data_IF_192172193797
#
_entry.id   IF_192172193797
#
_cell.length_a   1.000
_cell.length_b   1.000
_cell.length_c   1.000
_cell.angle_alpha   90.00
_cell.angle_beta   90.00
_cell.angle_gamma   90.00
#
_symmetry.space_group_name_H-M   'P 1'
#
loop_
_entity.id
_entity.type
_entity.pdbx_description
1 polymer ?
#
# COMPACT_ATOMS: atom_id res chain seq x y z
N UNK A 1 -19.57 -14.12 -0.69
CA UNK A 1 -19.16 -15.56 -1.25
C UNK A 1 -18.27 -16.05 -2.19
N UNK A 2 -17.15 -15.96 -1.80
CA UNK A 2 -15.90 -16.76 -2.50
C UNK A 2 -15.66 -18.62 -2.85
N UNK A 3 -17.30 -18.87 -2.41
CA UNK A 3 -17.15 -20.55 -2.72
C UNK A 3 -18.56 -20.54 -3.58
N UNK A 4 -18.28 -20.99 -4.92
CA UNK A 4 -19.16 -21.51 -5.91
C UNK A 4 -18.57 -22.64 -6.31
N UNK A 5 -19.66 -23.62 -6.71
CA UNK A 5 -18.45 -24.95 -6.79
C UNK A 5 -17.53 -25.48 -8.09
N UNK A 6 -16.78 -25.43 -8.30
CA UNK A 6 -15.72 -25.65 -8.90
C UNK A 6 -15.03 -26.77 -8.78
N UNK A 7 -15.81 -28.05 -9.17
CA UNK A 7 -15.12 -29.24 -8.27
C UNK A 7 -14.15 -30.34 -9.20
N UNK A 8 -13.42 -29.63 -10.30
CA UNK A 8 -12.72 -29.77 -10.78
C UNK A 8 -10.95 -29.24 -11.37
N UNK A 9 -10.63 -28.29 -10.14
CA UNK A 9 -9.14 -27.89 -10.80
C UNK A 9 -8.73 -27.82 -9.21
N UNK A 10 -7.53 -28.68 -8.70
CA UNK A 10 -6.88 -29.02 -7.58
C UNK A 10 -6.13 -27.35 -7.51
N UNK A 11 -6.68 -26.16 -7.35
CA UNK A 11 -5.83 -25.32 -6.90
C UNK A 11 -5.07 -25.40 -5.61
N UNK A 12 -4.29 -25.73 -4.85
CA UNK A 12 -3.86 -25.58 -3.58
C UNK A 12 -4.05 -23.66 -3.50
N UNK A 13 -5.00 -23.58 -2.53
CA UNK A 13 -4.78 -22.23 -2.18
C UNK A 13 -3.57 -21.54 -1.73
N UNK A 14 -2.65 -21.72 -1.05
CA UNK A 14 -0.87 -21.18 -0.52
C UNK A 14 -0.77 -21.35 -2.00
N UNK A 15 -1.09 -21.93 -2.79
CA UNK A 15 -0.22 -21.67 -3.94
C UNK A 15 -0.71 -19.93 -5.40
N UNK A 16 -2.10 -19.89 -4.93
CA UNK A 16 -2.37 -18.86 -5.51
C UNK A 16 -2.19 -17.78 -4.55
N UNK A 17 -2.63 -17.79 -2.65
CA UNK A 17 -1.62 -16.87 -2.25
C UNK A 17 -0.62 -16.35 -2.61
N UNK A 18 0.62 -17.10 -2.94
CA UNK A 18 2.13 -17.06 -2.85
C UNK A 18 1.95 -16.03 -4.48
N UNK A 19 1.58 -16.32 -5.42
CA UNK A 19 1.30 -15.84 -6.63
C UNK A 19 0.66 -14.41 -6.88
N UNK A 20 -0.37 -14.36 -5.65
CA UNK A 20 -0.71 -12.92 -5.47
C UNK A 20 -0.35 -12.13 -4.91
N UNK A 21 0.64 -12.58 -3.70
CA UNK A 21 1.68 -12.02 -2.96
C UNK A 21 2.72 -11.66 -3.73
N UNK A 22 3.47 -12.27 -4.92
CA UNK A 22 4.15 -12.00 -5.37
C UNK A 22 3.85 -10.78 -6.33
N UNK A 23 2.28 -10.97 -7.12
CA UNK A 23 1.79 -9.91 -7.96
C UNK A 23 1.97 -8.36 -6.96
N UNK A 24 1.76 -8.51 -5.48
CA UNK A 24 1.91 -7.58 -4.42
C UNK A 24 3.42 -6.63 -4.49
N UNK A 25 4.03 -8.08 -4.49
CA UNK A 25 5.74 -6.89 -4.17
C UNK A 25 5.86 -6.58 -5.59
N UNK A 26 5.74 -7.51 -6.53
CA UNK A 26 6.37 -6.31 -8.39
C UNK A 26 5.44 -5.28 -7.97
N UNK A 27 4.33 -4.96 -7.87
CA UNK A 27 3.71 -4.03 -8.29
C UNK A 27 3.87 -2.36 -7.38
N UNK A 28 4.45 -3.00 -5.52
CA UNK A 28 4.93 -2.11 -5.13
C UNK A 28 6.34 -1.80 -5.27
N UNK A 29 7.04 -1.92 -5.36
CA UNK A 29 8.47 -2.84 -6.17
C UNK A 29 8.57 -1.47 -7.50
N UNK A 30 7.45 -2.01 -8.15
CA UNK A 30 7.13 -0.42 -9.71
C UNK A 30 7.07 0.19 -9.06
N UNK A 31 5.95 0.55 -8.13
CA UNK A 31 5.47 1.92 -8.03
C UNK A 31 6.97 2.82 -7.14
N UNK A 32 7.48 2.29 -6.35
CA UNK A 32 8.76 2.59 -5.77
C UNK A 32 10.35 3.27 -7.15
N UNK A 33 10.07 2.29 -7.72
CA UNK A 33 10.97 2.63 -9.10
C UNK A 33 10.54 3.54 -9.40
N UNK A 34 9.02 4.13 -10.24
CA UNK A 34 8.63 5.16 -10.81
C UNK A 34 8.67 6.60 -10.30
N UNK A 35 8.30 6.41 -8.25
CA UNK A 35 8.69 7.20 -7.84
C UNK A 35 10.19 7.88 -7.48
N UNK A 36 10.92 6.75 -7.61
CA UNK A 36 12.53 7.51 -7.20
C UNK A 36 12.95 7.70 -9.10
N UNK A 37 12.32 7.49 -9.73
CA UNK A 37 12.63 8.23 -10.99
C UNK A 37 12.31 9.30 -11.43
N UNK A 38 11.07 9.58 -11.01
CA UNK A 38 10.11 10.85 -11.09
C UNK A 38 10.77 12.07 -9.97
N UNK A 39 11.50 11.48 -8.69
CA UNK A 39 11.99 12.31 -8.09
C UNK A 39 12.84 13.17 -8.57
N UNK A 40 13.60 13.14 -9.48
CA UNK A 40 14.38 14.14 -10.09
C UNK A 40 13.47 15.04 -10.77
N UNK A 41 12.38 15.06 -10.95
CA UNK A 41 11.48 16.02 -11.21
C UNK A 41 11.00 17.13 -10.09
N UNK A 42 12.13 17.21 -8.96
CA UNK A 42 11.48 17.61 -7.93
C UNK A 42 12.70 18.44 -7.23
N UNK A 43 13.52 18.20 -8.00
CA UNK A 43 15.14 18.55 -8.15
C UNK A 43 15.10 20.18 -8.08
N UNK A 44 14.63 20.77 -8.87
CA UNK A 44 14.16 22.48 -8.66
C UNK A 44 14.11 22.98 -7.47
N UNK A 45 13.40 22.43 -6.50
CA UNK A 45 12.77 22.54 -4.94
C UNK A 45 13.96 22.63 -4.40
N UNK A 46 14.09 23.24 -3.17
CA UNK A 46 14.99 24.28 -2.13
C UNK A 46 14.55 23.33 -1.14
N UNK A 47 15.62 22.97 -0.68
CA UNK A 47 15.87 21.60 0.54
C UNK A 47 14.91 22.02 1.29
N UNK A 48 14.53 23.68 1.55
CA UNK A 48 13.63 23.93 2.80
C UNK A 48 12.49 23.74 2.50
N UNK A 49 12.18 24.18 1.04
CA UNK A 49 10.39 24.10 0.96
C UNK A 49 10.18 22.25 0.66
N UNK A 50 11.33 21.23 0.27
CA UNK A 50 11.03 19.87 0.19
C UNK A 50 10.51 19.20 1.46
N UNK A 51 11.43 19.66 2.49
CA UNK A 51 11.50 19.52 4.05
C UNK A 51 9.53 19.66 4.25
N UNK A 52 9.42 21.50 4.18
CA UNK A 52 8.16 21.43 4.85
C UNK A 52 7.11 20.95 4.04
N UNK A 53 7.34 20.63 2.77
CA UNK A 53 6.29 19.80 1.93
C UNK A 53 6.34 18.27 2.43
N UNK A 54 7.16 17.85 2.85
CA UNK A 54 7.09 16.51 3.29
C UNK A 54 6.15 16.86 5.16
N UNK A 55 6.87 17.16 5.62
CA UNK A 55 6.10 17.35 7.01
C UNK A 55 4.33 17.94 6.99
N UNK A 56 4.74 18.61 6.42
CA UNK A 56 2.76 19.32 5.85
C UNK A 56 1.80 18.10 5.51
N UNK A 57 2.39 17.22 4.62
CA UNK A 57 1.75 16.41 3.78
C UNK A 57 1.25 15.10 4.98
N UNK A 58 2.46 14.98 5.77
CA UNK A 58 2.75 13.80 6.92
C UNK A 58 1.66 14.15 8.29
N UNK A 59 1.74 15.76 8.36
CA UNK A 59 0.60 16.11 9.47
C UNK A 59 -0.90 16.08 9.24
N UNK A 60 -1.21 16.15 7.72
CA UNK A 60 -1.98 16.04 6.98
C UNK A 60 -2.52 14.24 6.81
N UNK A 61 -2.07 13.95 6.90
CA UNK A 61 -2.25 12.15 6.54
C UNK A 61 -2.86 12.51 8.11
N UNK A 62 -1.76 12.41 9.31
CA UNK A 62 -2.48 12.27 10.49
C UNK A 62 -3.91 13.04 10.89
N UNK A 63 -4.56 14.36 10.33
CA UNK A 63 -5.28 14.71 10.59
C UNK A 63 -6.44 14.05 9.98
N UNK A 64 -6.03 13.32 8.85
CA UNK A 64 -7.30 13.26 8.01
C UNK A 64 -7.23 11.48 8.62
N UNK A 65 -6.58 10.44 9.39
CA UNK A 65 -6.67 9.36 9.76
C UNK A 65 -7.62 9.28 11.15
N UNK A 66 -7.05 10.69 11.95
CA UNK A 66 -7.70 11.30 12.99
C UNK A 66 -9.10 11.70 12.98
N UNK A 67 -9.94 11.85 11.56
CA UNK A 67 -10.53 12.27 11.40
C UNK A 67 -11.53 13.85 11.16
N UNK A 68 -10.20 14.55 11.51
CA UNK A 68 -10.29 16.05 11.43
C UNK A 68 -10.81 16.69 10.42
N UNK A 69 -10.29 15.81 9.26
CA UNK A 69 -9.87 16.65 7.87
C UNK A 69 -10.69 15.40 6.58
N UNK A 70 -11.55 15.80 5.88
CA UNK A 70 -12.19 14.85 4.78
C UNK A 70 -11.31 15.47 2.97
N UNK A 71 -10.38 14.40 2.73
CA UNK A 71 -9.79 14.03 2.02
C UNK A 71 -10.19 13.35 0.48
N UNK A 72 -10.76 13.60 -0.12
CA UNK A 72 -10.48 12.51 -1.52
C UNK A 72 -9.26 11.76 -1.50
N UNK A 73 -9.22 10.26 -1.98
CA UNK A 73 -7.23 10.21 -2.04
C UNK A 73 -7.42 9.69 -3.44
N UNK A 74 -6.31 9.87 -4.16
CA UNK A 74 -6.14 9.32 -5.56
C UNK A 74 -6.34 7.99 -5.96
N UNK A 75 -7.54 7.26 -6.04
CA UNK A 75 -7.73 5.75 -5.29
C UNK A 75 -8.96 5.67 -6.65
N UNK A 76 -9.09 4.80 -7.53
CA UNK A 76 -10.16 4.22 -8.37
C UNK A 76 -10.90 3.62 -7.40
N UNK A 77 -12.26 4.40 -7.50
CA UNK A 77 -13.53 3.34 -6.80
C UNK A 77 -13.73 2.14 -7.45
N UNK A 78 -13.34 1.85 -8.36
CA UNK A 78 -13.86 0.49 -9.30
C UNK A 78 -14.13 -0.74 -8.31
N UNK A 79 -15.10 -1.20 -7.93
CA UNK A 79 -14.98 -2.96 -7.58
C UNK A 79 -14.30 -4.00 -8.58
N UNK A 80 -13.73 -5.07 -7.98
CA UNK A 80 -12.70 -6.08 -9.11
C UNK A 80 -13.50 -6.65 -9.69
N UNK A 81 -13.23 -6.25 -11.09
CA UNK A 81 -14.30 -7.13 -11.84
C UNK A 81 -14.12 -8.76 -12.31
N UNK A 82 -15.53 -9.34 -11.80
CA UNK A 82 -15.05 -10.92 -11.19
C UNK A 82 -14.79 -11.76 -11.92
N UNK A 83 -14.56 -11.61 -13.60
CA UNK A 83 -14.23 -11.86 -14.67
C UNK A 83 -13.03 -12.30 -14.65
N UNK A 84 -12.01 -11.60 -13.91
CA UNK A 84 -10.76 -11.37 -13.58
C UNK A 84 -9.90 -12.96 -12.95
N UNK A 85 -11.18 -13.84 -12.00
CA UNK A 85 -11.24 -14.55 -11.33
C UNK A 85 -11.76 -15.85 -12.38
N UNK A 86 -12.14 -15.80 -13.16
CA UNK A 86 -12.80 -17.05 -13.55
C UNK A 86 -12.28 -17.89 -15.19
N UNK A 87 -11.07 -17.12 -15.83
CA UNK A 87 -10.57 -18.40 -16.70
C UNK A 87 -9.41 -18.54 -16.63
N UNK A 88 -8.77 -17.90 -15.45
CA UNK A 88 -7.08 -18.62 -15.16
C UNK A 88 -6.84 -17.83 -13.62
N UNK A 89 -7.24 -18.74 -12.56
CA UNK A 89 -6.85 -18.37 -11.65
C UNK A 89 -5.79 -17.81 -11.10
N UNK A 90 -4.23 -18.62 -11.46
CA UNK A 90 -3.18 -18.18 -11.06
C UNK A 90 -2.73 -16.47 -11.59
N UNK A 91 -3.13 -17.04 -13.11
CA UNK A 91 -2.78 -15.39 -14.14
C UNK A 91 -3.60 -14.38 -13.08
N UNK A 92 -4.65 -14.38 -13.10
CA UNK A 92 -5.82 -13.64 -12.59
C UNK A 92 -5.34 -12.96 -11.04
N UNK A 93 -4.69 -14.17 -10.19
CA UNK A 93 -4.35 -13.78 -9.33
C UNK A 93 -2.95 -12.89 -8.96
N UNK A 94 -2.31 -13.14 -10.09
CA UNK A 94 -0.96 -12.65 -10.37
C UNK A 94 -1.23 -10.64 -10.56
N UNK A 95 -2.31 -10.95 -11.74
CA UNK A 95 -2.12 -9.71 -12.48
C UNK A 95 -3.08 -8.63 -11.34
N UNK A 96 -4.09 -9.13 -10.63
CA UNK A 96 -4.78 -9.04 -9.29
C UNK A 96 -4.00 -8.04 -8.22
N UNK A 97 -2.78 -8.94 -8.06
CA UNK A 97 -1.95 -8.41 -6.70
C UNK A 97 -1.05 -8.03 -6.95
N UNK A 98 -0.58 -7.58 -8.33
CA UNK A 98 -0.11 -6.68 -9.23
C UNK A 98 -0.46 -5.08 -8.92
N UNK A 99 -1.45 -5.15 -9.74
CA UNK A 99 -2.76 -4.11 -9.81
C UNK A 99 -2.67 -3.20 -8.34
N UNK A 100 -2.97 -4.25 -7.51
CA UNK A 100 -3.76 -3.77 -5.79
C UNK A 100 -1.87 -3.27 -5.41
N UNK A 101 -1.07 -4.15 -6.02
CA UNK A 101 0.41 -3.71 -5.24
C UNK A 101 1.03 -2.40 -5.74
N UNK A 102 0.44 -1.82 -6.83
CA UNK A 102 0.81 -0.60 -7.33
C UNK A 102 0.12 0.37 -6.84
N UNK A 103 -0.85 0.18 -5.70
CA UNK A 103 -2.04 1.31 -4.77
C UNK A 103 -2.78 2.09 -5.94
N UNK A 104 -2.76 2.27 -6.54
CA UNK A 104 -3.65 3.24 -7.89
C UNK A 104 -4.73 3.17 -8.47
N UNK A 105 -4.87 1.62 -8.62
CA UNK A 105 -5.95 1.19 -9.38
C UNK A 105 -7.24 0.93 -8.27
N UNK A 106 -7.16 0.39 -6.99
CA UNK A 106 -7.65 -0.15 -6.01
C UNK A 106 -7.65 0.53 -5.16
N UNK A 107 -8.91 0.28 -3.96
CA UNK A 107 -8.97 0.81 -3.03
C UNK A 107 -7.98 0.94 -1.72
N UNK A 108 -7.32 2.12 -1.55
CA UNK A 108 -6.47 2.08 -0.36
C UNK A 108 -6.86 2.66 1.11
N UNK A 109 -7.61 2.13 1.96
CA UNK A 109 -8.00 2.52 3.20
C UNK A 109 -7.32 3.66 4.24
N UNK A 110 -5.93 3.92 3.90
CA UNK A 110 -5.49 4.73 4.87
C UNK A 110 -4.68 5.44 3.84
N UNK A 111 -4.28 6.54 4.22
CA UNK A 111 -3.72 7.76 3.85
C UNK A 111 -2.21 7.61 3.86
N UNK A 112 -1.45 6.76 4.68
CA UNK A 112 -0.35 6.87 4.80
C UNK A 112 0.98 5.98 3.59
N UNK A 113 0.27 5.34 2.76
CA UNK A 113 0.88 5.05 1.87
C UNK A 113 1.11 6.05 0.41
N UNK A 114 0.20 6.84 0.68
CA UNK A 114 0.27 8.04 -0.42
C UNK A 114 1.33 9.20 0.43
N UNK A 115 1.42 9.58 1.94
CA UNK A 115 1.93 10.49 2.17
C UNK A 115 3.86 9.39 2.63
N UNK A 116 3.74 8.55 2.62
CA UNK A 116 4.87 8.20 2.03
C UNK A 116 5.24 8.06 0.73
N UNK A 117 4.85 7.82 -0.64
CA UNK A 117 4.95 8.15 -1.34
C UNK A 117 5.41 9.38 -1.79
N UNK A 118 4.76 10.33 -1.91
CA UNK A 118 5.05 12.12 -1.45
C UNK A 118 6.57 11.91 -1.23
N UNK A 119 6.76 11.77 0.16
CA UNK A 119 8.20 11.73 1.07
C UNK A 119 9.07 11.34 0.54
N UNK A 120 9.35 9.80 -0.39
CA UNK A 120 10.30 9.17 -1.00
C UNK A 120 10.11 10.57 -2.53
N UNK A 121 9.18 10.84 -3.03
CA UNK A 121 9.42 11.86 -4.37
C UNK A 121 10.43 12.88 -3.72
N UNK A 122 9.95 13.25 -2.51
CA UNK A 122 10.53 15.15 -1.81
C UNK A 122 11.90 14.75 -1.48
N UNK A 123 12.08 13.45 -0.96
CA UNK A 123 13.10 13.50 -0.01
C UNK A 123 14.58 12.95 -1.05
N UNK A 124 14.20 12.59 -1.91
CA UNK A 124 15.29 12.42 -3.30
C UNK A 124 16.64 11.13 -2.43
N UNK A 125 15.75 10.21 -1.70
CA UNK A 125 16.58 8.75 -1.40
C UNK A 125 17.44 8.25 -2.10
N UNK A 126 18.33 7.26 -2.06
CA UNK A 126 19.05 6.39 -3.21
C UNK A 126 17.97 5.79 -3.79
N UNK A 127 18.16 4.64 -4.56
CA UNK A 127 17.35 3.83 -5.34
C UNK A 127 16.77 2.46 -3.93
N UNK A 128 18.39 1.99 -3.39
CA UNK A 128 17.49 1.11 -2.31
C UNK A 128 16.89 1.43 -1.32
N UNK A 129 17.15 2.33 -0.59
CA UNK A 129 15.84 2.01 0.24
C UNK A 129 14.73 2.60 -0.13
N UNK A 130 14.44 3.61 -1.75
CA UNK A 130 13.14 3.85 -2.14
C UNK A 130 12.58 2.26 -2.48
N UNK A 131 13.36 1.43 -3.65
CA UNK A 131 12.33 0.17 -3.86
C UNK A 131 12.41 -0.53 -2.08
N UNK A 132 12.74 -0.74 -1.12
CA UNK A 132 12.61 -1.64 0.00
C UNK A 132 11.10 -1.25 0.26
N UNK A 133 11.14 0.50 0.39
CA UNK A 133 9.82 1.15 1.19
C UNK A 133 8.92 0.47 0.16
N UNK A 134 8.74 0.62 -0.88
CA UNK A 134 7.65 -0.14 -1.64
C UNK A 134 7.43 -1.38 -1.65
N UNK A 135 8.70 -1.81 -2.11
CA UNK A 135 8.61 -3.76 -1.51
C UNK A 135 8.07 -4.03 0.03
N UNK A 136 8.36 -3.08 0.80
CA UNK A 136 7.80 -3.53 2.45
C UNK A 136 6.06 -2.89 2.16
N UNK A 137 5.31 -1.80 1.16
CA UNK A 137 4.31 -1.59 0.79
C UNK A 137 3.42 -2.67 0.77
N UNK A 138 4.24 -3.76 -0.61
CA UNK A 138 3.59 -5.18 -0.94
C UNK A 138 3.70 -6.40 0.21
N UNK A 139 4.67 -5.81 0.96
CA UNK A 139 4.48 -7.05 2.40
C UNK A 139 3.62 -7.18 2.91
N UNK A 140 3.55 -5.90 3.58
CA UNK A 140 2.11 -5.38 4.58
C UNK A 140 0.81 -5.58 3.94
N UNK A 141 0.94 -5.16 2.52
CA UNK A 141 -0.45 -6.23 1.89
C UNK A 141 -0.53 -7.76 1.62
N UNK A 142 0.77 -8.16 1.38
CA UNK A 142 0.54 -9.87 1.35
C UNK A 142 0.47 -9.78 3.26
N UNK A 143 0.83 -9.67 3.91
CA UNK A 143 0.95 -9.84 5.09
C UNK A 143 -0.59 -10.01 5.48
N UNK A 144 -1.33 -9.14 5.55
CA UNK A 144 -2.94 -8.91 5.48
C UNK A 144 -3.71 -10.32 4.63
N UNK A 145 -3.46 -10.66 3.96
CA UNK A 145 -4.12 -11.67 2.77
C UNK A 145 -3.46 -12.90 3.46
N UNK A 146 -2.30 -13.18 3.72
CA UNK A 146 -1.24 -14.20 5.01
C UNK A 146 -2.27 -14.41 5.68
N UNK A 147 -2.60 -13.38 6.99
CA UNK A 147 -2.93 -13.77 8.23
C UNK A 147 -4.48 -13.87 7.80
N UNK A 148 -5.57 -13.41 6.51
CA UNK A 148 -6.71 -13.93 6.74
C UNK A 148 -6.72 -15.46 6.68
N UNK A 149 -5.95 -15.78 5.89
CA UNK A 149 -6.12 -17.42 5.40
C UNK A 149 -5.26 -17.85 6.09
N UNK A 150 -4.54 -17.65 7.38
CA UNK A 150 -4.33 -18.74 8.41
C UNK A 150 -5.69 -18.53 9.52
N UNK A 151 -6.16 -17.40 9.46
CA UNK A 151 -7.11 -17.19 10.78
C UNK A 151 -8.16 -17.86 9.80
N UNK A 152 -8.49 -19.18 10.54
CA UNK A 152 -9.68 -19.47 9.96
C UNK A 152 -11.22 -19.76 11.28
N UNK A 153 -11.10 -18.22 11.45
CA UNK A 153 -12.01 -17.88 12.35
C UNK A 153 -13.15 -16.90 11.57
N UNK A 154 -13.95 -17.01 12.59
CA UNK A 154 -15.08 -15.86 11.42
C UNK A 154 -15.06 -14.44 12.10
N UNK A 155 -14.85 -14.61 13.87
CA UNK A 155 -14.34 -13.24 14.26
C UNK A 155 -13.03 -12.36 13.60
N UNK A 156 -12.33 -12.78 13.07
CA UNK A 156 -11.25 -11.97 12.75
C UNK A 156 -12.10 -10.55 11.72
N UNK A 157 -12.97 -10.60 10.95
CA UNK A 157 -13.44 -9.81 10.18
C UNK A 157 -13.86 -8.61 11.60
N UNK A 158 -14.51 -8.88 12.16
CA UNK A 158 -15.02 -8.18 13.21
C UNK A 158 -14.18 -7.63 14.43
N UNK A 159 -13.03 -8.25 14.51
CA UNK A 159 -12.02 -7.50 15.30
C UNK A 159 -11.06 -6.58 14.73
N UNK A 160 -10.72 -7.31 13.17
CA UNK A 160 -10.51 -6.07 11.78
C UNK A 160 -10.85 -4.67 12.01
N UNK A 161 -12.53 -4.82 11.84
CA UNK A 161 -13.09 -3.67 11.82
C UNK A 161 -12.81 -2.58 13.04
N UNK A 162 -12.80 -3.23 14.31
CA UNK A 162 -12.76 -2.42 15.45
C UNK A 162 -11.44 -1.69 15.56
N UNK A 163 -10.54 -2.60 15.67
CA UNK A 163 -9.55 -2.00 15.32
C UNK A 163 -8.87 -1.49 14.20
N UNK A 164 -9.65 -1.36 13.52
CA UNK A 164 -9.16 -0.38 12.17
C UNK A 164 -8.58 1.03 12.68
N UNK A 165 -9.73 2.12 13.14
CA UNK A 165 -9.04 3.09 13.26
C UNK A 165 -8.27 3.92 13.97
N UNK A 166 -7.40 2.87 15.37
CA UNK A 166 -6.49 2.95 16.24
C UNK A 166 -5.16 2.35 15.07
N UNK A 167 -5.05 1.33 14.33
CA UNK A 167 -3.66 0.81 13.46
C UNK A 167 -3.88 2.04 12.39
N UNK A 168 -4.64 2.47 11.49
CA UNK A 168 -4.63 4.03 10.88
C UNK A 168 -4.17 4.84 11.32
N UNK A 169 -4.22 5.36 13.00
CA UNK A 169 -3.80 6.34 13.34
C UNK A 169 -2.49 5.97 13.86
N UNK A 170 -2.02 4.93 14.37
CA UNK A 170 -0.41 4.51 14.64
C UNK A 170 -0.29 4.66 13.30
N UNK A 171 0.03 3.84 12.67
CA UNK A 171 0.86 3.89 11.42
C UNK A 171 1.16 5.57 10.70
N UNK A 172 0.02 6.34 10.91
CA UNK A 172 -0.25 7.55 10.53
C UNK A 172 0.96 8.27 11.22
N UNK A 173 0.91 8.14 12.39
CA UNK A 173 1.56 8.95 13.87
C UNK A 173 3.31 8.31 13.63
N UNK A 174 3.58 6.68 12.96
CA UNK A 174 4.67 6.07 13.04
C UNK A 174 5.08 7.09 11.53
N UNK A 175 4.52 6.90 10.69
CA UNK A 175 4.93 7.81 9.13
C UNK A 175 5.41 9.38 9.93
N UNK A 176 4.86 10.51 10.26
CA UNK A 176 4.68 11.16 10.47
C UNK A 176 6.52 11.45 11.43
N UNK A 177 6.08 10.30 12.61
CA UNK A 177 8.03 10.49 13.24
C UNK A 177 8.87 9.91 12.04
N UNK A 178 8.59 9.11 11.30
CA UNK A 178 9.85 8.54 10.53
C UNK A 178 9.97 9.53 8.98
N UNK A 179 9.16 10.24 8.59
CA UNK A 179 9.70 11.27 7.83
C UNK A 179 10.14 12.73 8.78
N UNK A 180 9.36 13.13 9.78
CA UNK A 180 10.43 14.02 10.74
C UNK A 180 11.85 13.44 10.71
N UNK A 181 12.01 12.37 10.82
CA UNK A 181 13.45 12.10 11.65
C UNK A 181 14.23 11.92 10.39
N UNK A 182 13.77 11.50 8.79
CA UNK A 182 14.17 11.59 7.75
C UNK A 182 14.90 12.77 7.48
N UNK A 183 13.48 14.15 7.16
CA UNK A 183 13.82 14.86 7.59
C UNK A 183 15.14 15.97 8.11
N UNK A 184 15.30 15.59 9.43
CA UNK A 184 16.24 16.43 10.71
C UNK A 184 17.55 15.37 9.99
N UNK A 185 17.90 14.39 9.77
CA UNK A 185 19.10 13.58 9.57
C UNK A 185 19.45 13.81 7.95
N UNK A 186 18.61 14.73 7.00
CA UNK A 186 19.26 14.88 5.70
C UNK A 186 19.40 16.09 5.82
N UNK A 187 19.71 17.18 6.68
CA UNK A 187 20.06 18.55 6.58
C UNK A 187 21.57 18.48 7.33
#
# INVERSE_FOLDING_TARGET
MLFSPGWRAPVRQGQVLAVFSAGLLLGGTLTATVLWLLSGLTAPLPGVARAGLIIAVAVLGVAREAGWVRIPMPQNARQIPQEVLRARIRRGALRFGFELGTGVRTYVSASAPYVVALGLLLAHQGPVPTILTGTGFGIGRAATAATRYASRHDEWDDRRVTRMPLLKNAIALTVLVALVLLVVRGR
#
